data_IF_225243880809
#
_entry.id   IF_225243880809
#
_cell.length_a   1.000
_cell.length_b   1.000
_cell.length_c   1.000
_cell.angle_alpha   90.00
_cell.angle_beta   90.00
_cell.angle_gamma   90.00
#
_symmetry.space_group_name_H-M   'P 1'
#
loop_
_entity.id
_entity.type
_entity.pdbx_description
1 polymer ?
#
# COMPACT_ATOMS: atom_id res chain seq x y z
N UNK A 1 -5.28 19.38 9.85
CA UNK A 1 -5.30 18.96 8.63
C UNK A 1 -6.75 19.23 8.94
N UNK A 2 -7.56 19.37 8.14
CA UNK A 2 -9.01 18.75 7.73
C UNK A 2 -9.08 17.84 6.59
N UNK A 3 -9.88 16.75 6.81
CA UNK A 3 -10.03 16.07 5.52
C UNK A 3 -11.62 15.71 6.35
N UNK A 4 -12.57 15.70 4.97
CA UNK A 4 -13.70 15.35 4.65
C UNK A 4 -13.66 13.85 4.19
N UNK A 5 -14.69 13.37 4.79
CA UNK A 5 -14.65 11.92 4.68
C UNK A 5 -15.98 11.79 3.90
N UNK A 6 -16.30 11.04 2.79
CA UNK A 6 -17.83 10.40 2.51
C UNK A 6 -18.48 9.96 4.12
N UNK A 7 -19.92 9.64 4.32
CA UNK A 7 -20.66 9.05 4.91
C UNK A 7 -20.15 7.66 5.38
N UNK A 8 -20.36 7.29 4.04
CA UNK A 8 -19.84 5.54 4.14
C UNK A 8 -18.47 5.39 4.50
N UNK A 9 -17.18 6.17 4.15
CA UNK A 9 -16.21 5.99 5.35
C UNK A 9 -16.27 6.83 6.33
N UNK A 10 -16.81 7.72 6.51
CA UNK A 10 -16.51 7.97 8.23
C UNK A 10 -17.24 6.98 9.09
N UNK A 11 -18.19 6.23 8.21
CA UNK A 11 -19.46 5.27 9.08
C UNK A 11 -18.34 3.99 9.63
N UNK A 12 -17.59 3.34 8.37
CA UNK A 12 -16.32 2.72 8.40
C UNK A 12 -15.51 3.08 9.43
N UNK A 13 -14.75 4.21 9.04
CA UNK A 13 -14.14 4.86 10.64
C UNK A 13 -14.08 4.45 11.71
N UNK A 14 -15.40 5.17 12.45
CA UNK A 14 -16.17 4.98 13.38
C UNK A 14 -16.69 3.30 13.74
N UNK A 15 -16.47 2.94 12.92
CA UNK A 15 -17.28 1.05 13.05
C UNK A 15 -15.72 0.81 13.70
N UNK A 16 -15.01 0.67 13.10
CA UNK A 16 -13.24 0.25 13.47
C UNK A 16 -13.01 0.82 14.78
N UNK A 17 -13.00 2.23 15.20
CA UNK A 17 -12.90 3.33 16.77
C UNK A 17 -13.49 2.09 17.14
N UNK A 18 -15.04 1.82 17.08
CA UNK A 18 -15.75 2.06 18.43
C UNK A 18 -15.90 0.00 18.54
N UNK A 19 -15.30 -0.14 17.85
CA UNK A 19 -15.27 -2.20 17.74
C UNK A 19 -13.88 -2.06 18.94
N UNK A 20 -12.84 -0.92 19.13
CA UNK A 20 -11.28 -1.11 19.65
C UNK A 20 -10.28 -1.59 18.61
N UNK A 21 -10.60 -1.92 17.77
CA UNK A 21 -9.25 -2.58 16.60
C UNK A 21 -7.95 -0.80 16.53
N UNK A 22 -8.59 0.33 16.71
CA UNK A 22 -8.00 1.54 16.94
C UNK A 22 -8.62 1.89 17.71
N UNK A 23 -8.02 3.21 18.42
CA UNK A 23 -7.83 3.93 19.62
C UNK A 23 -8.46 5.18 19.07
N UNK A 24 -8.41 5.77 17.17
CA UNK A 24 -8.91 6.69 17.20
C UNK A 24 -8.76 6.86 15.94
N UNK A 25 -9.87 7.47 14.85
CA UNK A 25 -9.75 8.05 13.82
C UNK A 25 -8.20 7.55 12.89
N UNK A 26 -7.51 8.74 13.59
CA UNK A 26 -6.26 9.17 13.16
C UNK A 26 -5.52 8.20 13.18
N UNK A 27 -5.36 7.29 13.62
CA UNK A 27 -4.49 6.05 13.80
C UNK A 27 -4.67 5.09 13.16
N UNK A 28 -6.03 4.81 12.53
CA UNK A 28 -6.25 4.42 11.09
C UNK A 28 -6.26 4.75 9.94
N UNK A 29 -6.73 6.31 9.93
CA UNK A 29 -5.73 6.74 8.59
C UNK A 29 -4.38 6.56 8.37
N UNK A 30 -3.42 6.75 9.35
CA UNK A 30 -1.75 6.13 9.28
C UNK A 30 -1.58 5.31 9.09
N UNK A 31 -2.37 4.07 9.87
CA UNK A 31 -1.84 2.67 9.38
C UNK A 31 -2.92 2.49 8.05
N UNK A 32 -3.79 3.06 7.61
CA UNK A 32 -4.14 2.88 6.21
C UNK A 32 -3.30 3.29 5.11
N UNK A 33 -2.56 4.62 4.95
CA UNK A 33 -1.51 5.62 4.97
C UNK A 33 -0.20 4.91 4.69
N UNK A 34 0.16 3.74 5.39
CA UNK A 34 1.68 3.28 5.45
C UNK A 34 1.20 1.90 4.67
N UNK A 35 -0.34 0.92 4.83
CA UNK A 35 0.19 0.00 4.02
C UNK A 35 -0.42 0.41 2.28
N UNK A 36 -0.98 1.64 2.12
CA UNK A 36 -0.56 2.16 0.78
C UNK A 36 0.62 2.23 0.27
N UNK A 37 1.79 2.60 1.03
CA UNK A 37 2.60 3.10 0.60
C UNK A 37 3.51 1.77 0.57
N UNK A 38 3.43 0.49 1.26
CA UNK A 38 3.57 -0.71 1.25
C UNK A 38 3.56 -1.15 0.06
N UNK A 39 2.40 -1.54 -0.14
CA UNK A 39 1.61 -1.93 -1.44
C UNK A 39 1.97 -1.39 -2.77
N UNK A 40 1.94 0.07 -2.80
CA UNK A 40 2.70 0.51 -4.04
C UNK A 40 3.98 0.19 -4.26
N UNK A 41 5.06 0.14 -3.12
CA UNK A 41 6.79 -0.01 -2.98
C UNK A 41 6.72 -1.67 -3.79
N UNK A 42 5.62 -2.31 -2.88
CA UNK A 42 5.57 -3.75 -3.43
C UNK A 42 5.07 -4.34 -4.69
N UNK A 43 4.16 -3.53 -5.55
CA UNK A 43 3.95 -3.21 -6.90
C UNK A 43 5.12 -2.89 -7.86
N UNK A 44 5.79 -1.45 -7.19
CA UNK A 44 7.17 -1.39 -8.21
C UNK A 44 8.12 -2.41 -8.57
N UNK A 45 8.33 -3.23 -7.25
CA UNK A 45 9.31 -4.01 -7.11
C UNK A 45 8.86 -5.29 -7.89
N UNK A 46 7.27 -6.24 -7.64
CA UNK A 46 6.84 -6.85 -8.90
C UNK A 46 6.61 -6.33 -10.07
N UNK A 47 6.60 -5.55 -10.71
CA UNK A 47 6.68 -5.02 -11.95
C UNK A 47 7.94 -4.64 -12.43
N UNK A 48 8.95 -4.77 -11.30
CA UNK A 48 10.67 -4.59 -11.74
C UNK A 48 11.11 -6.41 -12.09
N UNK A 49 10.45 -7.33 -12.60
CA UNK A 49 10.66 -8.46 -13.17
C UNK A 49 11.75 -7.97 -13.85
N UNK A 50 13.21 -8.29 -13.96
CA UNK A 50 14.21 -8.02 -14.78
C UNK A 50 13.89 -8.79 -16.28
N UNK A 51 14.16 -7.88 -16.90
CA UNK A 51 13.63 -7.95 -18.71
C UNK A 51 14.51 -9.61 -18.79
N UNK A 52 14.14 -10.63 -19.18
CA UNK A 52 14.65 -11.97 -19.85
C UNK A 52 15.57 -11.98 -20.69
N UNK A 53 15.58 -10.69 -21.62
CA UNK A 53 16.71 -10.22 -22.54
C UNK A 53 17.99 -10.27 -21.46
N UNK A 54 18.09 -9.45 -19.98
CA UNK A 54 19.15 -9.50 -19.77
C UNK A 54 20.56 -10.69 -19.05
N UNK A 55 19.30 -11.71 -19.09
CA UNK A 55 20.25 -12.93 -18.81
C UNK A 55 20.91 -13.71 -20.22
N UNK A 56 21.05 -13.13 -21.59
CA UNK A 56 21.09 -13.90 -22.65
C UNK A 56 22.74 -12.96 -23.57
N UNK A 57 23.75 -12.44 -22.02
CA UNK A 57 24.94 -11.75 -22.79
C UNK A 57 26.24 -12.49 -22.17
N UNK A 58 25.97 -14.34 -22.22
CA UNK A 58 26.91 -14.96 -21.68
C UNK A 58 27.60 -16.16 -22.48
N UNK A 59 26.88 -16.24 -23.51
CA UNK A 59 26.92 -17.45 -24.21
C UNK A 59 27.58 -17.68 -25.26
N UNK A 60 28.09 -16.45 -26.33
CA UNK A 60 28.74 -16.09 -27.52
C UNK A 60 30.40 -15.49 -27.35
N UNK A 61 31.08 -16.58 -26.75
CA UNK A 61 32.26 -16.04 -26.71
C UNK A 61 33.06 -17.88 -26.94
N UNK A 62 32.64 -17.93 -28.04
CA UNK A 62 33.49 -19.57 -28.07
C UNK A 62 34.99 -19.13 -28.61
#
# INVERSE_FOLDING_TARGET
MNIVFSDVDGNYIRQKVESGYYSNATELVRDAVRRLRENEKALMRSRQTPNVDDLNMGCYLK
#
